data_IF_147470471226
#
_entry.id   IF_147470471226
#
_cell.length_a   1.000
_cell.length_b   1.000
_cell.length_c   1.000
_cell.angle_alpha   90.00
_cell.angle_beta   90.00
_cell.angle_gamma   90.00
#
_symmetry.space_group_name_H-M   'P 1'
#
loop_
_entity.id
_entity.type
_entity.pdbx_description
1 polymer ?
#
# COMPACT_ATOMS: atom_id res chain seq x y z
N UNK A 1 27.84 -27.78 -35.31
CA UNK A 1 26.59 -28.55 -34.06
C UNK A 1 26.83 -28.74 -32.80
N UNK A 2 27.08 -27.73 -32.00
CA UNK A 2 27.60 -28.10 -30.47
C UNK A 2 27.47 -26.53 -29.90
N UNK A 3 26.33 -25.71 -30.19
CA UNK A 3 25.92 -24.88 -29.74
C UNK A 3 24.41 -24.24 -28.68
N UNK A 4 23.71 -25.43 -29.12
CA UNK A 4 22.16 -25.43 -28.77
C UNK A 4 21.72 -26.02 -27.39
N UNK A 5 23.28 -27.31 -27.00
CA UNK A 5 22.57 -27.92 -25.64
C UNK A 5 23.20 -26.71 -24.44
N UNK A 6 23.83 -25.76 -25.33
CA UNK A 6 24.27 -25.24 -23.53
C UNK A 6 23.36 -23.78 -23.42
N UNK A 7 22.72 -23.41 -24.20
CA UNK A 7 21.04 -22.43 -24.15
C UNK A 7 20.23 -23.16 -23.24
N UNK A 8 19.85 -24.42 -23.86
CA UNK A 8 18.94 -25.43 -22.97
C UNK A 8 18.90 -25.67 -21.87
N UNK A 9 20.59 -26.24 -21.17
CA UNK A 9 21.16 -26.15 -19.90
C UNK A 9 20.77 -25.50 -19.24
N UNK A 10 20.91 -23.67 -19.56
CA UNK A 10 20.94 -22.70 -18.74
C UNK A 10 19.28 -22.22 -18.46
N UNK A 11 18.45 -22.63 -19.59
CA UNK A 11 17.05 -22.82 -18.88
C UNK A 11 16.03 -23.67 -18.37
N UNK A 12 17.11 -24.88 -18.38
CA UNK A 12 16.51 -25.54 -17.49
C UNK A 12 16.98 -26.11 -15.72
N UNK A 13 17.60 -25.21 -15.47
CA UNK A 13 18.22 -25.19 -13.99
C UNK A 13 17.12 -24.64 -12.70
N UNK A 14 16.35 -24.42 -12.88
CA UNK A 14 15.03 -23.60 -12.39
C UNK A 14 13.46 -24.62 -12.98
N UNK A 15 12.68 -25.05 -11.80
CA UNK A 15 11.65 -25.28 -12.63
C UNK A 15 10.82 -24.16 -13.32
N UNK A 16 9.43 -24.38 -14.29
CA UNK A 16 9.03 -23.12 -14.80
C UNK A 16 8.16 -22.32 -13.63
N UNK A 17 7.79 -23.22 -12.47
CA UNK A 17 7.55 -22.72 -11.23
C UNK A 17 7.92 -21.72 -10.28
N UNK A 18 9.31 -22.42 -10.55
CA UNK A 18 10.19 -21.36 -9.71
C UNK A 18 10.52 -20.15 -10.30
N UNK A 19 10.55 -20.05 -11.91
CA UNK A 19 10.44 -18.47 -12.51
C UNK A 19 9.10 -17.76 -12.49
N UNK A 20 8.05 -18.54 -12.62
CA UNK A 20 6.82 -18.14 -12.23
C UNK A 20 7.05 -17.07 -10.92
N UNK A 21 7.65 -17.61 -9.83
CA UNK A 21 7.28 -17.59 -8.00
C UNK A 21 8.50 -16.45 -8.48
N UNK A 22 9.49 -16.76 -8.63
CA UNK A 22 10.60 -15.59 -8.55
C UNK A 22 9.78 -14.11 -9.80
N UNK A 23 9.24 -14.70 -10.50
CA UNK A 23 8.63 -12.82 -11.42
C UNK A 23 7.50 -12.54 -10.24
N UNK A 24 6.97 -12.70 -10.02
CA UNK A 24 5.86 -12.57 -9.30
C UNK A 24 5.84 -11.94 -8.32
N UNK A 25 7.26 -13.01 -7.25
CA UNK A 25 7.77 -11.70 -6.33
C UNK A 25 8.87 -10.57 -6.30
N UNK A 26 9.07 -10.89 -7.61
CA UNK A 26 10.07 -9.28 -8.33
C UNK A 26 9.26 -8.45 -8.85
N UNK A 27 7.99 -8.83 -9.34
CA UNK A 27 6.59 -7.81 -9.95
C UNK A 27 5.97 -7.40 -8.36
N UNK A 28 5.94 -8.18 -7.28
CA UNK A 28 5.33 -7.33 -6.18
C UNK A 28 6.15 -6.61 -5.27
N UNK A 29 7.35 -6.80 -5.34
CA UNK A 29 8.49 -5.98 -4.90
C UNK A 29 8.10 -4.51 -5.67
N UNK A 30 8.54 -4.90 -6.96
CA UNK A 30 8.53 -3.62 -7.94
C UNK A 30 7.24 -2.64 -7.96
N UNK A 31 6.47 -2.96 -8.05
CA UNK A 31 4.95 -2.36 -7.61
C UNK A 31 4.55 -1.59 -6.81
N UNK A 32 4.98 -1.91 -5.28
CA UNK A 32 5.32 -0.97 -4.16
C UNK A 32 6.33 -0.48 -3.89
N UNK A 33 7.86 -0.43 -4.68
CA UNK A 33 8.74 0.40 -4.33
C UNK A 33 8.65 1.53 -5.85
N UNK A 34 7.91 1.10 -7.49
CA UNK A 34 7.60 1.71 -7.77
C UNK A 34 6.46 3.05 -8.55
N UNK A 35 5.62 2.72 -7.12
CA UNK A 35 3.91 3.06 -7.23
C UNK A 35 4.04 4.22 -5.88
N UNK A 36 4.46 5.78 -5.93
CA UNK A 36 4.32 6.60 -5.61
C UNK A 36 2.83 7.08 -4.50
N UNK A 37 2.15 6.37 -5.19
CA UNK A 37 0.51 6.48 -4.02
C UNK A 37 0.87 5.71 -3.15
N UNK A 38 1.11 4.23 -2.94
CA UNK A 38 1.89 3.37 -1.71
C UNK A 38 1.87 4.40 -0.67
N UNK A 39 3.67 5.00 -0.88
CA UNK A 39 4.24 5.77 0.00
C UNK A 39 3.77 7.02 0.79
N UNK A 40 3.05 7.58 -0.36
CA UNK A 40 1.63 9.09 -0.16
C UNK A 40 0.59 8.55 0.71
N UNK A 41 -0.04 7.28 0.63
CA UNK A 41 -1.27 6.66 1.53
C UNK A 41 -0.61 6.25 2.70
N UNK A 42 0.25 5.78 2.73
CA UNK A 42 0.64 5.12 4.27
C UNK A 42 1.53 5.89 5.24
N UNK A 43 1.97 6.83 4.83
CA UNK A 43 2.80 8.06 5.54
C UNK A 43 1.69 8.99 6.60
N UNK A 44 0.65 9.00 5.96
CA UNK A 44 -0.48 9.90 7.19
C UNK A 44 -1.01 8.92 8.12
N UNK A 45 -1.06 7.74 7.95
CA UNK A 45 -1.62 6.54 8.34
C UNK A 45 -0.04 5.87 9.18
N UNK A 46 1.45 5.91 9.08
CA UNK A 46 2.03 5.35 9.80
C UNK A 46 2.95 6.16 11.26
N UNK A 47 2.30 7.58 11.66
CA UNK A 47 2.82 8.32 12.30
C UNK A 47 2.25 7.56 13.65
N UNK A 48 3.30 6.83 14.03
CA UNK A 48 3.37 6.56 15.71
C UNK A 48 4.41 5.65 15.93
N UNK A 49 4.70 4.64 15.87
CA UNK A 49 5.84 3.56 16.76
C UNK A 49 6.24 2.40 15.47
N UNK A 50 7.52 2.41 15.52
CA UNK A 50 7.94 1.82 13.97
C UNK A 50 6.92 0.49 14.25
N UNK A 51 6.57 -0.46 15.22
CA UNK A 51 5.95 -1.87 15.12
C UNK A 51 4.38 -0.99 14.77
N UNK A 52 3.93 -0.43 14.99
CA UNK A 52 2.63 0.29 14.30
C UNK A 52 2.28 0.52 13.09
N UNK A 53 4.06 0.84 12.86
CA UNK A 53 3.99 1.33 11.36
C UNK A 53 3.96 0.38 10.21
N UNK A 54 4.72 -0.85 10.83
CA UNK A 54 4.97 -1.87 10.03
C UNK A 54 3.86 -2.75 10.16
N UNK A 55 2.62 -2.97 10.85
CA UNK A 55 1.73 -3.49 11.07
C UNK A 55 0.36 -2.79 10.21
N UNK A 56 0.09 -1.35 10.32
CA UNK A 56 -0.41 -0.80 9.46
C UNK A 56 -0.10 -0.90 7.95
N UNK A 57 0.92 -0.90 7.49
CA UNK A 57 1.83 -1.58 6.41
C UNK A 57 1.60 -2.37 5.72
N UNK A 58 1.02 -3.69 6.32
CA UNK A 58 1.07 -5.09 6.51
C UNK A 58 -0.32 -5.53 6.01
N UNK A 59 -1.37 -4.36 6.83
CA UNK A 59 -2.87 -4.81 6.93
C UNK A 59 -3.32 -3.95 5.11
N UNK A 60 -2.51 -2.75 4.99
CA UNK A 60 -2.65 -2.14 3.74
C UNK A 60 -2.26 -3.39 2.84
N UNK A 61 -1.45 -3.89 2.79
CA UNK A 61 -0.68 -4.59 1.67
C UNK A 61 -1.73 -6.12 1.59
N UNK A 62 -2.31 -6.39 2.64
CA UNK A 62 -3.02 -7.80 2.92
C UNK A 62 -4.56 -7.21 1.99
N UNK A 63 -5.00 -6.13 2.57
CA UNK A 63 -6.45 -5.59 1.74
C UNK A 63 -6.06 -5.17 0.55
N UNK A 64 -4.85 -4.47 -0.20
CA UNK A 64 -4.36 -4.48 -1.70
C UNK A 64 -4.78 -5.67 -2.01
N UNK A 65 -4.42 -7.15 -1.51
CA UNK A 65 -4.17 -8.24 -2.58
C UNK A 65 -5.23 -8.73 -2.46
N UNK A 66 -6.44 -8.49 -1.29
CA UNK A 66 -7.68 -9.10 -1.25
C UNK A 66 -8.18 -8.57 -2.38
N UNK A 67 -8.48 -7.03 -2.81
CA UNK A 67 -8.67 -6.41 -3.61
C UNK A 67 -8.70 -7.22 -5.08
N UNK A 68 -7.26 -7.36 -5.47
CA UNK A 68 -6.38 -7.80 -6.43
C UNK A 68 -7.16 -9.01 -6.86
N UNK A 69 -7.54 -9.94 -5.71
CA UNK A 69 -8.17 -11.12 -5.70
C UNK A 69 -9.35 -11.25 -6.17
N UNK A 70 -10.27 -10.74 -5.73
CA UNK A 70 -11.78 -10.13 -5.98
C UNK A 70 -11.98 -9.53 -7.34
N UNK A 71 -11.11 -8.09 -8.01
CA UNK A 71 -10.89 -8.05 -9.40
C UNK A 71 -10.64 -9.06 -10.00
N UNK A 72 -9.14 -9.61 -9.69
CA UNK A 72 -8.91 -10.88 -10.84
C UNK A 72 -10.24 -12.15 -11.01
N UNK A 73 -11.09 -12.16 -9.65
CA UNK A 73 -11.92 -13.64 -9.45
C UNK A 73 -13.18 -13.08 -10.81
N UNK A 74 -13.67 -11.67 -10.33
CA UNK A 74 -14.41 -11.24 -11.50
C UNK A 74 -14.17 -11.13 -12.81
N UNK A 75 -13.09 -10.60 -13.33
CA UNK A 75 -12.35 -10.63 -14.47
C UNK A 75 -12.46 -11.91 -15.18
N UNK A 76 -12.16 -12.65 -14.23
CA UNK A 76 -12.54 -14.44 -15.21
C UNK A 76 -13.59 -15.02 -15.03
N UNK A 77 -14.48 -14.46 -14.55
CA UNK A 77 -15.74 -15.02 -14.37
C UNK A 77 -16.59 -14.19 -15.54
N UNK A 78 -16.57 -12.66 -15.87
CA UNK A 78 -16.93 -11.61 -16.97
C UNK A 78 -16.33 -11.27 -17.86
N UNK A 79 -15.65 -12.78 -18.37
CA UNK A 79 -14.59 -11.92 -19.49
C UNK A 79 -15.04 -12.23 -20.37
N UNK A 80 -16.95 -12.49 -20.64
CA UNK A 80 -17.37 -12.62 -21.68
C UNK A 80 -18.80 -11.11 -21.81
N UNK A 81 -18.33 -10.47 -20.72
CA UNK A 81 -19.74 -9.93 -20.60
C UNK A 81 -19.03 -8.05 -20.09
N UNK A 82 -17.39 -8.05 -19.71
CA UNK A 82 -17.07 -6.81 -19.48
C UNK A 82 -15.70 -6.59 -20.19
N UNK A 83 -16.09 -5.00 -20.72
CA UNK A 83 -15.11 -4.94 -21.59
C UNK A 83 -13.66 -3.81 -20.58
N UNK A 84 -12.83 -4.64 -19.97
CA UNK A 84 -11.78 -4.50 -19.00
C UNK A 84 -11.43 -3.21 -19.26
N UNK A 85 -11.59 -2.77 -20.66
CA UNK A 85 -10.65 -1.54 -20.75
C UNK A 85 -11.67 -0.43 -20.09
N UNK A 86 -12.91 -0.48 -20.26
CA UNK A 86 -13.91 0.75 -19.63
C UNK A 86 -14.07 0.23 -17.84
N UNK A 87 -13.42 -0.88 -17.39
CA UNK A 87 -13.67 -1.23 -15.87
C UNK A 87 -12.23 -0.44 -15.38
N UNK A 88 -10.95 -0.86 -16.50
CA UNK A 88 -9.79 0.13 -16.11
C UNK A 88 -9.78 1.69 -16.04
N UNK A 89 -10.46 2.04 -16.83
CA UNK A 89 -10.35 3.28 -17.06
C UNK A 89 -11.24 4.55 -16.10
N UNK A 90 -12.52 3.92 -15.15
CA UNK A 90 -13.46 3.59 -14.35
C UNK A 90 -12.64 3.94 -12.82
N UNK A 91 -11.79 2.83 -12.91
CA UNK A 91 -11.08 2.38 -11.44
C UNK A 91 -9.54 3.51 -10.98
N UNK A 92 -9.24 4.57 -12.32
CA UNK A 92 -8.62 5.12 -11.68
C UNK A 92 -8.92 6.35 -11.10
N UNK A 93 -10.26 6.68 -12.28
CA UNK A 93 -10.75 8.12 -11.64
C UNK A 93 -11.31 7.74 -10.26
N UNK A 94 -11.58 6.17 -9.75
CA UNK A 94 -12.08 5.98 -8.50
C UNK A 94 -10.84 6.35 -7.37
N UNK A 95 -9.59 5.51 -7.90
CA UNK A 95 -8.36 5.68 -7.10
C UNK A 95 -8.01 7.56 -6.94
N UNK A 96 -8.28 8.07 -7.65
CA UNK A 96 -7.75 9.37 -7.84
C UNK A 96 -8.51 9.99 -7.19
N UNK A 97 -9.75 10.07 -6.90
CA UNK A 97 -10.50 10.83 -5.66
C UNK A 97 -10.12 10.29 -4.70
N UNK A 98 -9.97 8.69 -4.53
CA UNK A 98 -9.45 8.38 -3.39
C UNK A 98 -8.26 9.37 -2.77
N UNK A 99 -7.14 8.84 -3.52
CA UNK A 99 -6.39 10.28 -2.86
C UNK A 99 -6.12 11.16 -3.09
N UNK A 100 -7.09 12.19 -3.25
CA UNK A 100 -7.33 13.38 -3.60
C UNK A 100 -7.83 13.82 -1.95
N UNK A 101 -9.10 12.70 -1.38
CA UNK A 101 -9.79 12.67 0.01
C UNK A 101 -8.46 12.39 0.77
N UNK A 102 -7.71 11.32 0.68
CA UNK A 102 -6.72 11.11 1.69
C UNK A 102 -5.50 11.88 2.09
N UNK A 103 -5.23 12.61 0.76
CA UNK A 103 -3.90 13.50 0.64
C UNK A 103 -4.60 15.00 1.22
N UNK A 104 -6.41 15.01 0.86
CA UNK A 104 -6.28 16.68 1.64
C UNK A 104 -6.82 16.56 2.74
N UNK A 105 -7.19 15.23 3.88
CA UNK A 105 -7.38 14.94 5.12
C UNK A 105 -5.76 14.91 5.88
N UNK A 106 -4.58 14.36 5.32
CA UNK A 106 -3.65 14.23 5.51
C UNK A 106 -3.12 15.58 5.70
N UNK A 107 -3.18 16.43 4.86
CA UNK A 107 -2.95 18.04 4.93
C UNK A 107 -3.46 18.87 5.93
N UNK A 108 -4.66 18.41 5.75
CA UNK A 108 -5.42 19.23 6.91
C UNK A 108 -4.60 18.81 8.39
N UNK A 109 -4.85 17.27 8.28
CA UNK A 109 -4.16 17.14 9.59
C UNK A 109 -2.23 17.72 10.23
N UNK A 110 -1.61 17.89 9.27
CA UNK A 110 -0.43 18.04 9.09
C UNK A 110 -0.13 19.99 9.81
N UNK A 111 -1.35 20.07 8.70
CA UNK A 111 -1.48 21.96 9.11
C UNK A 111 -1.90 22.16 10.48
N UNK A 112 -2.80 21.11 10.98
CA UNK A 112 -3.31 21.20 12.38
C UNK A 112 -1.98 20.80 13.54
N UNK A 113 -1.74 19.93 13.49
CA UNK A 113 -0.09 19.47 14.14
C UNK A 113 0.72 20.68 14.11
N UNK A 114 0.65 21.08 12.71
CA UNK A 114 1.82 22.27 12.94
C UNK A 114 1.30 23.56 13.82
N UNK A 115 0.20 23.97 13.55
CA UNK A 115 -0.35 25.17 14.70
C UNK A 115 -0.43 24.74 16.34
N UNK A 116 -1.01 23.85 16.36
CA UNK A 116 -0.65 23.49 17.59
C UNK A 116 0.80 23.24 18.38
N UNK A 117 2.02 23.29 17.17
CA UNK A 117 3.32 23.55 18.07
C UNK A 117 3.99 21.81 18.12
N UNK A 118 3.22 20.93 17.59
CA UNK A 118 3.55 19.28 17.74
C UNK A 118 5.05 19.25 17.84
N UNK A 119 5.48 19.25 19.19
CA UNK A 119 7.27 19.38 19.15
C UNK A 119 6.74 19.77 20.75
N UNK A 120 6.43 20.79 20.82
CA UNK A 120 6.60 22.07 21.95
C UNK A 120 5.56 21.08 23.35
N UNK A 121 4.61 21.07 23.01
CA UNK A 121 3.66 20.46 23.95
C UNK A 121 4.02 19.15 24.30
N UNK A 122 5.06 18.49 23.46
CA UNK A 122 5.55 16.89 23.97
C UNK A 122 6.41 17.33 25.00
N UNK A 123 6.76 18.13 25.03
CA UNK A 123 7.74 18.59 26.41
C UNK A 123 7.23 19.18 27.67
N UNK A 124 5.90 19.63 27.44
CA UNK A 124 5.60 20.53 28.48
C UNK A 124 4.16 19.84 29.13
N UNK A 125 3.89 18.40 28.72
CA UNK A 125 2.63 17.90 28.77
C UNK A 125 2.91 16.35 30.61
N UNK A 126 3.64 17.05 31.37
CA UNK A 126 3.86 16.48 32.32
C UNK A 126 3.07 17.46 33.60
N UNK A 127 2.59 18.16 33.24
CA UNK A 127 0.94 19.00 33.91
C UNK A 127 -0.09 18.48 34.03
N UNK A 128 -0.57 17.91 35.20
CA UNK A 128 -1.26 16.78 35.97
C UNK A 128 -3.02 17.88 35.55
N UNK A 129 -3.68 18.20 34.68
CA UNK A 129 -4.92 18.01 34.39
C UNK A 129 -6.00 16.94 33.84
N UNK A 130 -6.57 16.59 35.19
CA UNK A 130 -7.85 15.85 34.74
C UNK A 130 -7.50 14.91 33.93
N UNK A 131 -6.66 13.81 34.30
CA UNK A 131 -6.03 12.53 33.85
C UNK A 131 -7.60 11.49 33.17
N UNK A 132 -8.25 11.14 32.41
CA UNK A 132 -9.33 10.24 32.04
C UNK A 132 -8.77 8.80 32.87
N UNK A 133 -9.72 7.86 33.07
CA UNK A 133 -9.70 6.76 33.94
C UNK A 133 -8.96 6.19 32.95
N UNK A 134 -7.74 5.19 33.71
CA UNK A 134 -7.01 4.27 32.82
C UNK A 134 -7.61 3.03 31.52
N UNK A 135 -8.46 3.08 32.49
CA UNK A 135 -9.60 2.17 31.68
C UNK A 135 -10.35 2.78 30.37
N UNK A 136 -10.68 4.10 30.60
CA UNK A 136 -11.24 5.05 29.33
C UNK A 136 -10.48 5.00 28.32
N UNK A 137 -8.96 5.53 28.59
CA UNK A 137 -7.68 5.56 27.79
C UNK A 137 -7.64 4.51 27.44
N UNK A 138 -7.45 3.44 27.98
CA UNK A 138 -7.25 2.23 27.13
C UNK A 138 -8.08 1.27 26.03
N UNK A 139 -9.39 1.89 26.23
CA UNK A 139 -10.34 1.86 25.56
C UNK A 139 -10.24 2.50 24.43
N UNK A 140 -10.59 4.16 24.47
CA UNK A 140 -10.00 5.04 23.40
C UNK A 140 -9.02 4.49 22.69
N UNK A 141 -7.84 4.07 23.07
CA UNK A 141 -6.51 3.97 22.47
C UNK A 141 -6.68 2.59 21.40
N UNK A 142 -7.20 1.60 22.15
CA UNK A 142 -7.55 0.11 21.22
C UNK A 142 -8.96 0.60 20.43
N UNK A 143 -9.77 1.34 20.09
CA UNK A 143 -10.93 1.85 19.64
C UNK A 143 -9.97 2.83 18.06
N UNK A 144 -9.22 3.36 18.26
CA UNK A 144 -8.10 4.26 17.28
C UNK A 144 -7.53 3.28 16.62
N UNK A 145 -6.99 2.19 17.40
CA UNK A 145 -6.09 1.18 16.52
C UNK A 145 -6.87 0.71 15.77
N UNK A 146 -7.97 0.03 16.23
CA UNK A 146 -9.27 -0.76 14.82
C UNK A 146 -9.38 -0.24 13.77
N UNK A 147 -10.08 0.90 14.38
CA UNK A 147 -10.52 1.96 13.28
C UNK A 147 -9.21 1.88 12.18
N UNK A 148 -8.12 2.48 12.75
CA UNK A 148 -6.66 2.84 11.46
C UNK A 148 -6.74 1.34 11.15
N UNK A 149 -6.64 0.38 11.57
CA UNK A 149 -6.56 -1.38 10.96
C UNK A 149 -7.30 -1.21 9.92
N UNK A 150 -8.61 -1.04 10.23
CA UNK A 150 -10.14 -1.16 8.98
C UNK A 150 -9.86 -0.13 8.18
N UNK A 151 -9.50 0.96 8.62
CA UNK A 151 -9.32 1.79 7.34
C UNK A 151 -8.31 1.68 6.50
N UNK A 152 -6.90 1.09 7.01
CA UNK A 152 -6.06 0.77 6.15
C UNK A 152 -6.34 -0.48 4.98
N UNK A 153 -7.07 -1.34 5.94
CA UNK A 153 -7.29 -2.53 5.14
C UNK A 153 -8.34 -1.97 3.99
N UNK A 154 -9.15 -1.54 4.48
CA UNK A 154 -10.15 -0.72 3.25
C UNK A 154 -9.66 -0.42 2.50
N UNK A 155 -9.14 1.11 2.56
CA UNK A 155 -8.34 1.59 1.47
C UNK A 155 -7.66 0.66 0.28
N UNK A 156 -6.81 -0.32 1.38
CA UNK A 156 -6.50 -1.69 0.46
C UNK A 156 -6.74 -1.82 -0.22
N UNK A 157 -7.92 -2.84 0.18
CA UNK A 157 -9.07 -3.26 -0.73
C UNK A 157 -9.67 -2.37 -1.66
N UNK A 158 -9.95 -1.27 -2.09
CA UNK A 158 -10.26 -0.19 -2.84
C UNK A 158 -9.33 -0.23 -3.66
N UNK A 159 -8.15 -0.16 -3.58
CA UNK A 159 -6.98 0.25 -4.18
C UNK A 159 -6.38 -0.83 -4.71
N UNK A 160 -6.01 -1.81 -4.29
CA UNK A 160 -6.14 -3.26 -5.17
C UNK A 160 -7.23 -3.91 -6.03
N UNK A 161 -8.55 -3.47 -6.29
CA UNK A 161 -9.82 -3.72 -6.67
C UNK A 161 -9.80 -2.21 -7.83
N UNK A 162 -8.56 -1.93 -7.49
CA UNK A 162 -8.83 -0.40 -9.12
C UNK A 162 -7.63 0.07 -9.71
N UNK A 163 -7.88 -0.68 -10.74
CA UNK A 163 -6.99 0.33 -11.91
C UNK A 163 -5.35 -0.25 -12.52
N UNK A 164 -5.74 0.05 -13.74
CA UNK A 164 -4.55 -0.26 -14.60
C UNK A 164 -2.76 -0.49 -13.91
N UNK A 165 -2.54 -0.42 -13.04
CA UNK A 165 -1.05 -0.70 -12.08
C UNK A 165 -1.08 -2.05 -11.66
N UNK A 166 -2.20 -2.47 -11.58
CA UNK A 166 -2.13 -4.10 -10.64
C UNK A 166 -2.49 -4.70 -12.15
N UNK A 167 -2.91 -4.22 -13.16
CA UNK A 167 -2.97 -4.98 -14.65
C UNK A 167 -1.78 -5.17 -15.20
N UNK A 168 -0.72 -4.38 -14.48
CA UNK A 168 0.89 -5.12 -15.14
C UNK A 168 1.22 -5.79 -14.32
N UNK A 169 0.99 -5.83 -13.23
CA UNK A 169 1.20 -7.05 -11.89
C UNK A 169 1.17 -8.44 -12.23
N UNK A 170 -0.81 -8.16 -12.91
CA UNK A 170 -1.86 -9.60 -13.06
C UNK A 170 -1.42 -9.82 -14.63
N UNK A 171 -1.02 -9.17 -15.70
CA UNK A 171 -1.30 -9.64 -16.71
C UNK A 171 -0.24 -10.69 -17.23
N UNK A 172 0.96 -10.84 -16.69
CA UNK A 172 1.64 -12.10 -16.91
C UNK A 172 0.77 -13.40 -16.50
N UNK A 173 0.37 -13.35 -15.41
CA UNK A 173 -0.60 -14.07 -14.69
C UNK A 173 -1.83 -14.78 -15.83
N UNK A 174 -2.07 -13.78 -16.88
CA UNK A 174 -3.09 -14.26 -17.76
C UNK A 174 -2.53 -14.97 -18.90
N UNK A 175 -1.15 -14.78 -19.19
CA UNK A 175 -0.92 -15.30 -20.09
C UNK A 175 0.58 -16.81 -19.56
N UNK A 176 0.02 -17.12 -18.03
CA UNK A 176 0.80 -18.26 -17.88
C UNK A 176 -0.42 -19.66 -17.60
N UNK A 177 0.23 -20.83 -17.82
CA UNK A 177 -0.37 -21.91 -17.09
C UNK A 177 -1.38 -21.65 -15.61
N UNK A 178 -2.73 -22.35 -15.38
CA UNK A 178 -3.11 -22.44 -14.54
C UNK A 178 -2.26 -22.13 -13.04
N UNK A 179 -1.55 -23.35 -13.06
CA UNK A 179 -0.62 -23.40 -11.90
C UNK A 179 0.51 -22.65 -11.26
N UNK A 180 1.73 -22.05 -12.25
CA UNK A 180 2.09 -20.79 -12.85
C UNK A 180 1.46 -19.41 -12.14
N UNK A 181 -0.16 -19.33 -12.68
CA UNK A 181 -0.34 -18.12 -12.74
C UNK A 181 -0.97 -17.88 -11.06
N UNK A 182 -0.86 -19.14 -10.46
CA UNK A 182 -1.45 -19.22 -8.77
C UNK A 182 -0.27 -19.21 -7.80
N UNK A 183 1.01 -19.06 -8.23
CA UNK A 183 2.22 -19.26 -7.60
C UNK A 183 2.82 -17.68 -8.01
N UNK A 184 2.76 -17.42 -9.22
CA UNK A 184 3.17 -16.03 -9.62
C UNK A 184 2.39 -14.94 -9.00
N UNK A 185 0.90 -15.32 -8.61
CA UNK A 185 0.24 -14.56 -7.67
C UNK A 185 0.26 -14.42 -6.56
N UNK A 186 0.22 -15.73 -5.65
CA UNK A 186 0.95 -16.02 -4.63
C UNK A 186 1.89 -15.70 -3.76
N UNK A 187 3.31 -14.95 -4.67
CA UNK A 187 4.44 -14.83 -4.43
C UNK A 187 4.24 -13.26 -4.67
N UNK A 188 3.62 -12.56 -5.94
CA UNK A 188 3.22 -11.39 -5.51
C UNK A 188 2.87 -10.88 -4.62
N UNK A 189 1.55 -11.35 -3.77
CA UNK A 189 0.58 -10.89 -3.28
C UNK A 189 1.82 -11.08 -1.56
N UNK A 190 2.51 -12.05 -1.42
CA UNK A 190 3.59 -12.34 -0.26
C UNK A 190 4.52 -10.93 -0.40
N UNK A 191 4.86 -11.12 -1.45
CA UNK A 191 6.27 -10.01 -1.77
C UNK A 191 5.59 -8.29 -1.81
N UNK A 192 4.32 -7.99 -2.34
CA UNK A 192 3.70 -6.41 -2.08
C UNK A 192 3.05 -6.10 -0.08
N UNK A 193 3.00 -7.40 0.37
CA UNK A 193 2.61 -7.29 1.62
C UNK A 193 4.28 -7.22 2.48
N UNK A 194 4.87 -7.73 2.11
CA UNK A 194 6.46 -8.01 2.75
C UNK A 194 6.57 -5.82 2.69
N UNK A 195 6.80 -5.90 1.31
CA UNK A 195 7.39 -4.83 0.54
C UNK A 195 6.70 -3.42 1.90
N UNK A 196 5.32 -3.05 1.46
CA UNK A 196 4.76 -2.48 2.15
C UNK A 196 4.73 -2.36 4.00
N UNK A 197 5.01 -3.84 4.20
CA UNK A 197 5.85 -3.66 5.49
C UNK A 197 6.82 -3.03 6.13
N UNK A 198 7.54 -3.17 4.68
CA UNK A 198 9.13 -2.39 4.95
C UNK A 198 8.89 -0.70 4.96
N UNK A 199 8.21 -0.47 3.57
CA UNK A 199 7.72 1.17 3.53
C UNK A 199 7.20 1.78 5.30
N UNK A 200 6.28 1.00 5.96
CA UNK A 200 5.41 1.11 7.20
C UNK A 200 6.85 1.10 7.91
N UNK A 201 7.99 0.12 7.99
CA UNK A 201 9.29 0.41 9.24
C UNK A 201 10.00 1.78 8.87
N UNK A 202 10.51 1.80 7.39
CA UNK A 202 11.33 2.74 6.89
C UNK A 202 10.48 4.23 7.58
N UNK A 203 9.09 4.38 7.36
CA UNK A 203 8.37 5.52 7.52
C UNK A 203 8.39 5.18 9.46
N UNK A 204 7.90 4.73 10.17
CA UNK A 204 8.10 4.36 11.48
C UNK A 204 9.70 4.46 12.17
N UNK A 205 10.74 4.28 11.32
CA UNK A 205 11.99 4.69 11.77
C UNK A 205 12.43 5.64 11.64
N UNK A 206 11.86 6.71 10.53
CA UNK A 206 12.49 7.81 10.22
C UNK A 206 11.49 8.99 11.49
N UNK A 207 10.36 8.50 11.94
CA UNK A 207 9.75 8.70 12.71
C UNK A 207 10.27 8.97 14.18
N UNK A 208 10.54 7.99 14.43
CA UNK A 208 11.05 7.84 15.67
C UNK A 208 12.92 8.39 16.05
N UNK A 209 13.70 8.35 15.01
CA UNK A 209 15.17 9.32 15.10
C UNK A 209 14.58 10.73 14.45
N UNK A 210 13.89 10.91 13.74
CA UNK A 210 13.84 12.01 13.23
C UNK A 210 13.27 13.37 13.85
N UNK A 211 12.15 12.45 14.65
CA UNK A 211 11.68 13.19 15.40
C UNK A 211 10.15 14.28 15.02
N UNK A 212 9.45 14.86 16.10
CA UNK A 212 8.72 15.51 15.43
C UNK A 212 8.18 16.77 14.04
N UNK A 213 9.24 16.85 13.55
CA UNK A 213 9.11 17.83 12.94
C UNK A 213 9.58 16.79 11.45
N UNK A 214 10.68 15.81 10.96
CA UNK A 214 10.69 15.07 9.89
C UNK A 214 9.05 14.05 9.84
N UNK A 215 8.22 13.68 11.12
CA UNK A 215 7.16 13.58 10.92
C UNK A 215 6.23 14.78 10.17
N UNK A 216 6.17 15.77 10.76
CA UNK A 216 5.10 17.05 9.85
C UNK A 216 5.21 16.57 8.49
N UNK A 217 7.43 17.00 7.74
CA UNK A 217 7.51 17.44 6.48
C UNK A 217 7.27 16.08 5.86
N UNK A 218 7.49 14.57 6.52
CA UNK A 218 6.80 13.76 5.69
C UNK A 218 5.21 13.54 5.23
N UNK A 219 4.26 13.56 6.27
CA UNK A 219 3.38 13.59 6.76
C UNK A 219 2.61 14.99 5.52
N UNK A 220 3.43 16.19 4.80
CA UNK A 220 2.88 17.13 4.38
C UNK A 220 3.57 16.80 3.06
N UNK A 221 4.86 16.34 2.46
CA UNK A 221 4.90 15.94 1.33
C UNK A 221 4.50 15.03 0.73
N UNK A 222 4.07 14.16 1.40
CA UNK A 222 3.02 12.80 1.20
C UNK A 222 1.72 13.02 0.59
N UNK A 223 1.02 13.96 1.84
CA UNK A 223 -0.28 14.69 1.27
C UNK A 223 -0.45 15.60 0.00
N UNK A 224 0.62 16.01 -0.44
CA UNK A 224 0.94 17.10 -1.89
C UNK A 224 0.85 15.77 -2.80
N UNK A 225 2.09 14.93 -2.31
CA UNK A 225 1.95 13.87 -3.59
C UNK A 225 0.85 13.18 -3.68
N UNK A 226 0.11 12.44 -2.89
CA UNK A 226 -1.32 11.85 -3.06
C UNK A 226 -1.92 12.74 -3.93
N UNK A 227 -2.47 14.30 -3.36
CA UNK A 227 -3.10 15.16 -4.07
C UNK A 227 -2.63 15.48 -5.37
N UNK A 228 -1.59 15.56 -6.22
CA UNK A 228 -1.01 15.68 -7.41
C UNK A 228 -1.49 14.49 -7.86
N UNK A 229 -0.90 13.37 -7.49
CA UNK A 229 -0.98 11.91 -8.06
C UNK A 229 -2.36 11.69 -8.35
N UNK A 230 -3.28 11.42 -7.24
CA UNK A 230 -4.81 11.87 -7.83
C UNK A 230 -5.50 12.59 -8.66
N UNK A 231 -5.40 13.98 -8.62
CA UNK A 231 -5.10 14.75 -9.43
C UNK A 231 -4.98 14.55 -11.10
N UNK A 232 -3.85 14.01 -11.46
CA UNK A 232 -3.43 12.97 -12.62
C UNK A 232 -4.25 12.18 -12.72
N UNK A 233 -4.83 10.82 -12.28
CA UNK A 233 -5.23 10.56 -12.30
C UNK A 233 -7.07 10.70 -12.72
N UNK A 234 -7.25 11.84 -12.43
CA UNK A 234 -8.41 11.95 -12.76
C UNK A 234 -9.00 12.51 -13.75
N UNK A 235 -7.14 13.06 -14.43
CA UNK A 235 -7.76 13.92 -15.44
C UNK A 235 -7.09 12.83 -16.76
N UNK A 236 -6.16 12.50 -16.87
CA UNK A 236 -6.01 11.37 -17.72
C UNK A 236 -6.26 10.02 -18.16
#
# INVERSE_FOLDING_TARGET
MITQSGQDRAHHAMGPEVSALAAGFTAGLLHVVAGPDHIAALAPLAVRNRAQSVRTGAIWGSGHGTGVVILGSTGIGAKQFVDVHWLSDRSEIIVGFMLLGIGFWALRQTLRLHAQGFGSRRASHDEEEDAPDPNEKNIRIQEDVKLQHSAAFGVGVLHGAAGTGHLFGVLPSLALPPLQAIVYLGSYLVAAVMAMAGVGFILGSVGEYGGPRAILYMMGISSLGAILVGLVWIIT
#
